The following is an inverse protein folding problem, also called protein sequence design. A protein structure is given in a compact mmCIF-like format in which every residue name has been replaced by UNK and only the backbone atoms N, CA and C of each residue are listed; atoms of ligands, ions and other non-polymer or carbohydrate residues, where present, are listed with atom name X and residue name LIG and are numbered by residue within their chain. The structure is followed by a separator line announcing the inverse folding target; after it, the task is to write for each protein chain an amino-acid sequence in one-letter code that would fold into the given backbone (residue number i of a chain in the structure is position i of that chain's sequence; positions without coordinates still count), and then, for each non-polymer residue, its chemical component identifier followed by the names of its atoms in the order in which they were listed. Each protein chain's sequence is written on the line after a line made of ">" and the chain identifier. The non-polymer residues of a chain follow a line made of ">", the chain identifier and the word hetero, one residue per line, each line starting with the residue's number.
data_IF_337564456401
#
_entry.id   IF_337564456401
#
_cell.length_a   1.000
_cell.length_b   1.000
_cell.length_c   1.000
_cell.angle_alpha   90.00
_cell.angle_beta   90.00
_cell.angle_gamma   90.00
#
_symmetry.space_group_name_H-M   'P 1'
#
loop_
_entity.id
_entity.type
_entity.pdbx_description
1 polymer ?
#
# COMPACT_ATOMS: atom_id res chain seq x y z
N UNK A 1 42.17 -18.69 26.56
CA UNK A 1 42.17 -18.47 24.94
C UNK A 1 40.98 -19.42 24.13
N UNK A 2 40.59 -20.69 24.55
CA UNK A 2 40.04 -21.71 24.35
C UNK A 2 37.63 -20.80 23.69
N UNK A 3 38.04 -20.20 24.97
CA UNK A 3 36.84 -19.28 24.41
C UNK A 3 36.68 -17.97 23.35
N UNK A 4 37.89 -17.63 23.03
CA UNK A 4 38.14 -16.06 21.69
C UNK A 4 38.28 -17.00 20.80
N UNK A 5 38.20 -18.45 20.53
CA UNK A 5 38.76 -19.19 19.31
C UNK A 5 37.31 -19.80 18.81
N UNK A 6 36.31 -20.22 20.09
CA UNK A 6 34.80 -20.60 19.76
C UNK A 6 33.83 -19.66 19.18
N UNK A 7 34.65 -18.34 19.90
CA UNK A 7 33.44 -17.18 19.38
C UNK A 7 34.01 -16.59 18.12
N UNK A 8 34.87 -17.24 17.38
CA UNK A 8 35.52 -16.60 16.44
C UNK A 8 35.03 -17.42 15.41
N UNK A 9 34.49 -18.92 15.26
CA UNK A 9 34.09 -19.92 15.07
C UNK A 9 32.98 -19.62 14.71
N UNK A 10 32.09 -19.23 15.60
CA UNK A 10 30.67 -19.24 15.44
C UNK A 10 30.47 -18.17 15.13
N UNK A 11 31.02 -16.80 15.11
CA UNK A 11 30.86 -15.60 13.86
C UNK A 11 31.21 -16.08 12.50
N UNK A 12 32.21 -16.85 12.14
CA UNK A 12 32.50 -17.51 11.06
C UNK A 12 31.49 -18.19 10.45
N UNK A 13 31.35 -19.18 11.00
CA UNK A 13 29.67 -19.92 10.41
C UNK A 13 28.47 -19.58 11.12
N UNK A 14 28.00 -18.22 11.35
CA UNK A 14 26.79 -17.14 11.12
C UNK A 14 27.02 -16.99 9.69
N UNK A 15 28.03 -16.18 9.48
CA UNK A 15 28.29 -15.47 8.19
C UNK A 15 28.41 -16.14 6.85
N UNK A 16 28.80 -18.02 7.22
CA UNK A 16 28.42 -18.49 6.57
C UNK A 16 27.12 -19.28 6.03
N UNK A 17 26.17 -19.44 6.99
CA UNK A 17 25.18 -19.59 7.10
C UNK A 17 23.85 -18.83 6.79
N UNK A 18 23.75 -17.64 6.99
CA UNK A 18 22.97 -16.36 6.23
C UNK A 18 23.79 -15.64 4.68
N UNK A 19 23.40 -15.97 3.70
CA UNK A 19 23.65 -14.88 3.11
C UNK A 19 22.97 -13.55 3.32
N UNK A 20 23.76 -12.72 3.85
CA UNK A 20 23.09 -11.33 4.28
C UNK A 20 23.05 -10.05 2.94
N UNK A 21 22.37 -11.27 1.93
CA UNK A 21 22.45 -9.40 0.65
C UNK A 21 21.09 -9.31 0.95
N UNK A 22 21.25 -8.24 0.78
CA UNK A 22 19.85 -7.30 0.15
C UNK A 22 18.94 -7.60 -0.51
N UNK A 23 17.24 -7.76 0.03
CA UNK A 23 16.41 -8.53 -0.68
C UNK A 23 16.05 -7.78 -1.86
N UNK A 24 16.58 -6.32 -2.15
CA UNK A 24 16.08 -5.28 -3.37
C UNK A 24 17.34 -5.45 -4.22
N UNK A 25 18.57 -5.20 -4.22
CA UNK A 25 19.69 -4.54 -4.85
C UNK A 25 20.48 -5.70 -4.77
N UNK A 26 20.18 -6.96 -4.30
CA UNK A 26 21.61 -7.87 -3.96
C UNK A 26 22.43 -7.44 -3.16
N UNK A 27 23.19 -6.29 -2.50
CA UNK A 27 24.51 -5.61 -2.00
C UNK A 27 24.46 -6.77 -0.67
N UNK A 28 25.56 -7.17 -0.39
CA UNK A 28 26.26 -8.43 0.04
C UNK A 28 26.36 -7.49 2.15
N UNK A 29 26.09 -6.20 1.78
CA UNK A 29 25.90 -5.64 2.82
C UNK A 29 24.91 -6.37 4.70
N UNK A 30 23.65 -6.17 3.63
CA UNK A 30 22.88 -6.29 4.75
C UNK A 30 21.47 -6.59 4.26
N UNK A 31 20.43 -7.45 4.85
CA UNK A 31 18.89 -7.75 4.49
C UNK A 31 18.35 -6.58 3.68
N UNK A 32 18.58 -5.50 4.28
CA UNK A 32 18.28 -3.67 3.40
C UNK A 32 19.18 -2.78 3.98
N UNK A 33 20.45 -2.91 2.70
CA UNK A 33 21.06 -2.33 2.33
C UNK A 33 21.01 -0.57 2.42
N UNK A 34 21.81 0.31 3.04
CA UNK A 34 21.91 1.59 3.16
C UNK A 34 21.37 2.60 2.25
N UNK A 35 21.92 1.72 1.05
CA UNK A 35 21.02 2.66 -0.48
C UNK A 35 19.60 2.63 -0.48
N UNK A 36 19.69 1.47 -0.70
CA UNK A 36 18.10 0.86 -0.82
C UNK A 36 17.09 1.46 0.49
N UNK A 37 17.85 1.57 1.59
CA UNK A 37 16.89 2.47 2.77
C UNK A 37 17.10 3.88 2.72
N UNK A 38 17.90 4.37 2.10
CA UNK A 38 18.15 6.25 1.69
C UNK A 38 16.84 6.58 0.26
N UNK A 39 16.65 5.48 -0.19
CA UNK A 39 15.69 5.66 -1.67
C UNK A 39 14.37 5.23 -0.88
N UNK A 40 14.25 4.47 -0.22
CA UNK A 40 13.03 4.21 0.83
C UNK A 40 12.53 5.03 2.05
N UNK A 41 12.61 6.71 1.54
CA UNK A 41 12.59 7.50 3.02
C UNK A 41 11.58 7.84 2.71
N UNK A 42 10.66 7.59 4.24
CA UNK A 42 9.25 8.38 4.36
C UNK A 42 8.97 9.73 4.35
N UNK A 43 7.88 10.04 3.53
CA UNK A 43 7.70 11.68 3.56
C UNK A 43 5.97 11.70 3.10
N UNK A 44 5.59 11.49 4.38
CA UNK A 44 4.32 11.68 4.04
C UNK A 44 3.70 12.97 3.18
N UNK A 45 2.82 13.11 2.37
CA UNK A 45 2.08 14.02 1.78
C UNK A 45 0.78 14.33 1.60
N UNK A 46 0.15 14.98 1.53
CA UNK A 46 -1.53 15.00 0.52
C UNK A 46 -0.50 15.35 -1.40
N UNK A 47 -1.37 14.43 -2.14
CA UNK A 47 -1.20 15.17 -3.60
C UNK A 47 -2.02 15.81 -4.30
N UNK A 48 -1.69 16.46 -4.82
CA UNK A 48 -2.08 17.08 -6.13
C UNK A 48 -2.75 16.71 -7.23
N UNK A 49 -3.96 17.36 -7.78
CA UNK A 49 -4.52 16.82 -9.11
C UNK A 49 -5.49 15.71 -9.11
N UNK A 50 -6.56 15.50 -7.84
CA UNK A 50 -7.40 14.48 -7.46
C UNK A 50 -8.26 15.83 -6.54
N UNK A 51 -9.81 15.09 -6.95
CA UNK A 51 -11.08 16.46 -6.74
C UNK A 51 -11.28 15.21 -5.33
N UNK A 52 -10.66 14.62 -4.71
CA UNK A 52 -10.69 13.84 -3.20
C UNK A 52 -9.09 14.28 -2.54
N UNK A 53 -8.88 14.37 -1.19
CA UNK A 53 -7.77 14.15 -0.40
C UNK A 53 -6.88 12.47 -1.22
N UNK A 54 -5.82 12.90 -1.20
CA UNK A 54 -4.84 11.35 -1.53
C UNK A 54 -3.68 11.62 -0.57
N UNK A 55 -3.17 10.63 0.01
CA UNK A 55 -2.04 10.91 0.98
C UNK A 55 -1.10 9.47 0.58
N UNK A 56 0.49 9.95 0.15
CA UNK A 56 0.76 9.12 -0.21
C UNK A 56 2.37 9.49 0.89
N UNK A 57 3.13 8.49 0.84
CA UNK A 57 4.52 8.54 1.85
C UNK A 57 5.80 8.60 1.53
N UNK A 58 6.17 7.71 0.04
CA UNK A 58 7.05 7.37 -0.93
C UNK A 58 7.13 7.90 -1.82
N UNK A 59 8.25 8.27 -2.31
CA UNK A 59 8.33 8.68 -4.30
C UNK A 59 8.28 7.50 -4.86
N UNK A 60 7.53 6.81 -5.90
CA UNK A 60 7.69 5.93 -6.66
C UNK A 60 9.32 6.10 -7.28
N UNK A 61 10.32 5.43 -7.20
CA UNK A 61 11.52 5.23 -7.83
C UNK A 61 11.86 3.34 -8.15
N UNK A 62 12.65 2.58 -8.89
CA UNK A 62 13.09 1.68 -9.09
C UNK A 62 12.92 1.02 -7.89
N UNK A 63 13.77 1.14 -6.15
CA UNK A 63 13.50 0.92 -5.65
C UNK A 63 12.79 0.58 -4.66
N UNK A 64 11.66 1.46 -4.80
CA UNK A 64 10.18 1.43 -4.55
C UNK A 64 9.55 0.56 -5.08
N UNK A 65 9.45 -0.04 -6.61
CA UNK A 65 9.09 -0.64 -7.66
C UNK A 65 9.69 -2.12 -7.07
N UNK A 66 10.74 -2.30 -6.76
CA UNK A 66 11.22 -3.40 -6.41
C UNK A 66 11.31 -4.01 -5.09
N UNK A 67 10.73 -3.32 -4.29
CA UNK A 67 9.64 -3.34 -3.06
C UNK A 67 8.60 -4.08 -3.20
N UNK A 68 7.67 -2.88 -3.45
CA UNK A 68 5.94 -3.65 -3.82
C UNK A 68 6.18 -4.70 -4.81
N UNK A 69 7.08 -4.69 -5.65
CA UNK A 69 7.10 -6.19 -6.56
C UNK A 69 7.17 -7.22 -5.35
N UNK A 70 8.44 -7.16 -4.73
CA UNK A 70 9.10 -8.01 -3.75
C UNK A 70 7.75 -8.45 -2.75
N UNK A 71 7.12 -7.53 -2.11
CA UNK A 71 5.90 -7.60 -1.55
C UNK A 71 4.99 -8.55 -2.11
N UNK A 72 4.49 -7.69 -3.59
CA UNK A 72 3.56 -8.54 -3.62
C UNK A 72 3.65 -9.87 -4.84
N UNK A 73 4.73 -10.13 -5.37
CA UNK A 73 4.79 -11.29 -6.10
C UNK A 73 5.43 -12.31 -5.42
N UNK A 74 6.48 -12.18 -4.66
CA UNK A 74 7.29 -12.92 -3.93
C UNK A 74 7.03 -13.00 -3.08
N UNK A 75 5.99 -12.44 -1.60
CA UNK A 75 5.64 -12.62 -0.80
C UNK A 75 6.36 -12.29 0.57
N UNK A 76 7.63 -11.42 0.20
CA UNK A 76 8.93 -10.97 0.93
C UNK A 76 8.45 -10.63 1.70
N UNK A 77 8.54 -11.60 3.21
CA UNK A 77 7.83 -10.78 4.90
C UNK A 77 8.27 -9.07 4.76
N UNK A 78 9.86 -9.15 5.10
CA UNK A 78 9.88 -7.52 4.98
C UNK A 78 9.86 -6.24 4.23
N UNK A 79 9.51 -6.77 2.73
CA UNK A 79 9.22 -6.25 1.54
C UNK A 79 7.92 -5.73 2.09
N UNK A 80 6.76 -6.42 2.64
CA UNK A 80 5.49 -6.35 2.70
C UNK A 80 5.45 -5.40 4.13
N UNK A 81 6.39 -5.99 4.70
CA UNK A 81 6.24 -5.17 6.44
C UNK A 81 6.63 -3.21 6.08
N UNK A 82 7.61 -3.23 5.58
CA UNK A 82 7.97 -2.11 4.68
C UNK A 82 6.75 -0.84 3.59
N UNK A 83 5.68 -1.93 3.30
CA UNK A 83 4.50 -1.31 2.34
C UNK A 83 3.35 -1.08 4.04
N UNK A 84 3.35 -2.10 4.44
CA UNK A 84 2.45 -1.47 5.30
C UNK A 84 2.92 -0.27 6.42
N UNK A 85 4.19 -0.31 7.04
CA UNK A 85 4.38 1.06 7.82
C UNK A 85 3.92 2.05 6.73
N UNK A 86 4.37 2.45 5.37
CA UNK A 86 3.86 3.31 4.54
C UNK A 86 2.95 3.68 4.24
N UNK A 87 2.14 2.55 4.30
CA UNK A 87 0.25 2.88 4.09
C UNK A 87 -0.35 3.02 5.62
N UNK A 88 0.44 2.77 6.60
CA UNK A 88 -0.23 3.59 7.95
C UNK A 88 0.43 4.80 8.08
N UNK A 89 1.59 5.52 7.98
CA UNK A 89 1.73 6.60 7.77
C UNK A 89 0.82 7.36 6.52
N UNK A 90 0.59 7.11 5.62
CA UNK A 90 0.11 7.94 4.91
C UNK A 90 -1.46 8.04 5.05
N UNK A 91 -2.15 6.61 5.41
CA UNK A 91 -3.78 6.87 6.28
C UNK A 91 -3.37 7.91 7.60
N UNK A 92 -2.76 8.14 8.51
CA UNK A 92 -2.34 8.86 9.20
C UNK A 92 -1.86 10.30 9.06
N UNK A 93 -1.56 10.48 7.89
CA UNK A 93 -1.72 11.87 7.39
C UNK A 93 -2.80 12.48 6.91
N UNK A 94 -3.46 11.67 6.09
CA UNK A 94 -4.68 11.71 5.40
C UNK A 94 -5.89 12.20 6.54
N UNK A 95 -5.79 11.39 7.62
CA UNK A 95 -6.47 11.99 9.10
C UNK A 95 -6.31 13.07 9.62
N UNK A 96 -5.26 13.26 9.50
CA UNK A 96 -4.37 14.58 10.17
C UNK A 96 -4.78 15.99 9.65
N UNK A 97 -5.33 15.61 7.88
CA UNK A 97 -6.30 16.79 6.98
C UNK A 97 -7.15 16.66 7.65
N UNK A 98 -7.84 16.02 7.94
CA UNK A 98 -9.23 16.00 8.28
C UNK A 98 -10.09 17.18 9.70
N UNK A 99 -10.88 17.53 9.54
CA UNK A 99 -11.28 19.00 10.05
C UNK A 99 -11.87 18.45 11.32
N UNK A 100 -12.39 16.74 11.18
CA UNK A 100 -12.58 16.32 13.13
C UNK A 100 -11.90 14.62 12.53
N UNK A 101 -11.83 14.56 14.04
CA UNK A 101 -11.85 13.01 14.40
C UNK A 101 -12.69 12.31 14.34
N UNK A 102 -12.26 11.02 13.59
CA UNK A 102 -13.27 10.01 13.09
C UNK A 102 -13.13 8.90 14.05
N UNK A 103 -14.40 8.62 15.25
CA UNK A 103 -14.20 7.36 16.48
C UNK A 103 -14.05 6.15 15.63
N UNK A 104 -14.36 5.94 14.29
CA UNK A 104 -14.47 4.94 13.43
C UNK A 104 -14.28 5.09 11.82
N UNK A 105 -13.06 4.41 11.19
CA UNK A 105 -13.13 4.51 10.17
C UNK A 105 -12.54 2.91 8.86
N UNK A 106 -13.69 2.81 8.32
CA UNK A 106 -13.52 1.79 7.09
C UNK A 106 -11.76 1.83 6.61
N UNK A 107 -11.50 1.11 6.10
CA UNK A 107 -10.32 0.58 5.62
C UNK A 107 -10.62 -0.20 3.90
N UNK A 108 -11.11 0.59 2.91
CA UNK A 108 -11.61 -0.21 1.84
C UNK A 108 -10.48 -0.61 0.91
N UNK A 109 -10.02 -1.35 0.68
CA UNK A 109 -8.99 -2.07 -0.56
C UNK A 109 -9.35 -2.38 -1.71
N UNK A 110 -8.59 -1.63 -2.97
CA UNK A 110 -8.83 -1.80 -3.88
C UNK A 110 -8.55 -3.30 -4.32
N UNK A 111 -9.51 -3.68 -5.35
CA UNK A 111 -10.03 -5.26 -5.38
C UNK A 111 -8.62 -5.15 -6.86
N UNK A 112 -8.17 -6.46 -6.15
CA UNK A 112 -6.70 -7.16 -7.71
C UNK A 112 -7.99 -7.90 -8.55
N UNK A 113 -7.51 -7.81 -9.86
CA UNK A 113 -7.47 -8.52 -11.02
C UNK A 113 -8.08 -10.35 -10.45
N UNK A 114 -9.26 -10.84 -10.67
CA UNK A 114 -9.20 -12.27 -10.44
C UNK A 114 -7.91 -13.31 -10.91
N UNK A 115 -7.39 -12.91 -11.91
CA UNK A 115 -5.83 -13.90 -12.19
C UNK A 115 -5.15 -13.68 -11.51
N UNK A 116 -5.13 -12.27 -10.95
CA UNK A 116 -3.79 -12.19 -9.77
C UNK A 116 -4.29 -12.49 -8.94
N UNK A 117 -5.28 -12.28 -8.35
CA UNK A 117 -5.47 -12.89 -6.41
C UNK A 117 -5.56 -14.69 -6.76
N UNK A 118 -5.83 -15.60 -7.78
CA UNK A 118 -5.27 -16.63 -8.00
C UNK A 118 -4.15 -17.01 -7.97
N UNK A 119 -3.38 -16.40 -8.49
CA UNK A 119 -2.02 -15.97 -8.82
C UNK A 119 -0.96 -16.16 -7.36
N UNK A 120 -1.77 -15.66 -6.51
CA UNK A 120 -0.77 -15.01 -5.48
C UNK A 120 -1.62 -15.54 -4.17
N UNK A 121 -2.79 -16.80 -4.26
CA UNK A 121 -3.48 -16.98 -3.28
C UNK A 121 -4.10 -15.96 -1.84
N UNK A 122 -4.17 -14.62 -2.89
CA UNK A 122 -5.26 -14.10 -2.11
C UNK A 122 -5.23 -12.74 -2.47
N UNK A 123 -5.98 -11.30 -2.24
CA UNK A 123 -6.13 -10.24 -2.46
C UNK A 123 -4.89 -9.26 -1.68
N UNK A 124 -3.61 -8.82 -2.26
CA UNK A 124 -2.66 -8.14 -2.34
C UNK A 124 -2.75 -7.12 -1.13
N UNK A 125 -3.78 -5.88 -1.33
CA UNK A 125 -4.24 -5.09 -0.90
C UNK A 125 -4.87 -5.37 0.21
N UNK A 126 -6.24 -6.16 0.27
CA UNK A 126 -6.97 -6.66 1.62
C UNK A 126 -6.18 -7.19 2.97
N UNK A 127 -5.27 -7.94 2.21
CA UNK A 127 -4.30 -8.34 3.00
C UNK A 127 -3.46 -7.35 4.23
N UNK A 128 -2.94 -6.13 3.23
CA UNK A 128 -2.04 -5.26 3.82
C UNK A 128 -3.16 -4.21 4.59
N UNK A 129 -4.29 -4.49 4.28
CA UNK A 129 -5.54 -3.48 5.43
C UNK A 129 -5.95 -4.41 6.62
N UNK A 130 -6.08 -5.73 6.66
CA UNK A 130 -6.08 -6.35 7.42
C UNK A 130 -4.80 -6.46 8.59
N UNK A 131 -3.36 -6.19 8.35
CA UNK A 131 -2.62 -5.90 9.25
C UNK A 131 -2.49 -4.60 9.37
N UNK A 132 -2.36 -3.56 8.77
CA UNK A 132 -2.65 -2.28 9.25
C UNK A 132 -3.69 -1.78 10.25
N UNK A 133 -5.07 -2.29 9.78
CA UNK A 133 -6.17 -2.57 10.83
C UNK A 133 -5.58 -2.88 12.57
N UNK A 134 -4.57 -4.20 12.36
CA UNK A 134 -4.41 -4.56 13.81
C UNK A 134 -3.54 -3.52 14.43
N UNK A 135 -2.59 -2.85 13.43
CA UNK A 135 -1.86 -2.41 13.75
C UNK A 135 -1.66 -0.85 14.32
N UNK A 136 -2.94 -0.40 13.70
CA UNK A 136 -3.48 0.95 14.07
C UNK A 136 -4.09 1.01 15.27
N UNK A 137 -5.20 -0.30 15.70
CA UNK A 137 -6.12 -0.39 16.78
C UNK A 137 -5.56 -1.11 17.94
N UNK A 138 -3.92 -1.07 17.93
CA UNK A 138 -3.27 -1.58 19.05
C UNK A 138 -2.67 -0.70 19.46
N UNK A 139 -2.16 0.77 19.19
CA UNK A 139 -1.71 1.89 19.14
C UNK A 139 -2.84 3.56 19.27
N UNK A 140 -3.97 3.30 18.73
CA UNK A 140 -4.52 4.45 18.48
C UNK A 140 -5.79 4.16 19.80
N UNK A 141 -6.06 5.28 20.50
CA UNK A 141 -7.27 5.38 21.33
C UNK A 141 -8.74 6.20 20.86
N UNK A 142 -8.09 6.49 20.22
CA UNK A 142 -9.27 7.87 19.49
C UNK A 142 -10.25 6.95 18.17
N UNK A 143 -9.57 6.60 17.57
CA UNK A 143 -10.17 6.00 16.23
C UNK A 143 -10.33 4.69 16.11
N UNK A 144 -11.32 3.93 15.78
CA UNK A 144 -11.29 2.22 15.41
C UNK A 144 -11.67 2.19 14.06
N UNK A 145 -10.25 1.28 13.92
CA UNK A 145 -10.48 1.06 12.53
C UNK A 145 -10.79 -0.35 11.84
N UNK A 146 -11.66 -0.67 10.68
CA UNK A 146 -11.63 -1.55 10.44
C UNK A 146 -11.58 -1.72 9.07
N UNK A 147 -10.97 -3.42 8.82
CA UNK A 147 -10.58 -3.71 7.16
C UNK A 147 -12.26 -4.25 6.56
N UNK A 148 -12.78 -3.71 5.64
CA UNK A 148 -13.83 -4.06 4.76
C UNK A 148 -13.75 -4.45 3.24
N UNK A 149 -13.36 -5.46 1.95
CA UNK A 149 -13.42 -5.03 0.83
C UNK A 149 -15.09 -5.39 0.45
N UNK A 150 -15.23 -3.86 0.50
CA UNK A 150 -16.56 -3.06 -0.28
C UNK A 150 -16.84 -3.26 -1.50
N UNK A 151 -15.56 -2.94 -2.18
CA UNK A 151 -15.37 -3.03 -3.82
C UNK A 151 -15.08 -3.89 -4.50
N UNK A 152 -15.74 -4.61 -5.38
CA UNK A 152 -15.72 -5.41 -6.19
C UNK A 152 -15.88 -4.93 -7.94
N UNK A 153 -15.33 -5.74 -8.58
CA UNK A 153 -15.38 -5.30 -10.15
C UNK A 153 -16.81 -6.38 -10.86
N UNK A 154 -17.40 -5.07 -11.82
CA UNK A 154 -18.38 -4.97 -12.15
C UNK A 154 -18.74 -5.91 -13.67
N UNK A 155 -16.94 -5.71 -14.03
CA UNK A 155 -16.94 -6.74 -15.03
C UNK A 155 -15.35 -7.26 -15.23
N UNK A 156 -15.16 -7.90 -16.40
CA UNK A 156 -13.71 -8.06 -16.91
C UNK A 156 -13.20 -6.76 -17.13
N UNK A 157 -11.81 -6.39 -16.35
CA UNK A 157 -11.32 -5.60 -16.59
C UNK A 157 -9.67 -6.30 -17.24
N UNK A 158 -9.06 -5.63 -18.25
CA UNK A 158 -7.87 -6.14 -18.38
C UNK A 158 -6.61 -5.93 -17.89
N UNK A 159 -5.69 -6.46 -17.76
CA UNK A 159 -4.33 -6.05 -16.91
C UNK A 159 -3.85 -4.74 -17.56
N UNK A 160 -3.27 -3.52 -16.72
CA UNK A 160 -3.43 -2.31 -16.64
C UNK A 160 -1.44 -2.19 -16.98
N UNK A 161 -0.93 -3.20 -17.13
CA UNK A 161 0.63 -3.44 -17.71
C UNK A 161 0.41 -3.47 -18.87
N UNK A 162 1.55 -2.26 -19.60
CA UNK A 162 1.56 -1.59 -20.62
C UNK A 162 0.24 -0.59 -21.18
N UNK A 163 -0.60 -0.40 -20.75
CA UNK A 163 -1.78 0.22 -20.66
C UNK A 163 -1.23 1.72 -20.82
N UNK A 164 -1.63 2.57 -21.54
CA UNK A 164 -1.49 4.33 -21.56
C UNK A 164 -2.56 4.86 -20.73
N UNK A 165 -2.25 6.12 -20.04
CA UNK A 165 -3.08 6.39 -19.42
C UNK A 165 -4.83 6.21 -19.92
N UNK A 166 -4.55 7.19 -21.26
CA UNK A 166 -6.42 7.08 -21.48
C UNK A 166 -6.74 5.65 -21.80
N UNK A 167 -6.35 4.44 -22.02
CA UNK A 167 -6.50 3.30 -22.03
C UNK A 167 -7.07 2.34 -20.92
N UNK A 168 -6.31 3.36 -19.79
CA UNK A 168 -6.73 2.85 -18.31
C UNK A 168 -8.01 3.34 -18.15
N UNK A 169 -8.17 4.80 -18.18
CA UNK A 169 -8.85 5.22 -17.97
C UNK A 169 -10.35 4.52 -18.28
N UNK A 170 -10.32 4.09 -19.58
CA UNK A 170 -11.27 3.32 -20.34
C UNK A 170 -11.72 1.86 -20.08
N UNK A 171 -10.58 1.13 -19.75
CA UNK A 171 -10.35 -0.06 -19.01
C UNK A 171 -11.22 -0.20 -17.89
N UNK A 172 -11.26 1.57 -16.93
CA UNK A 172 -11.63 1.27 -15.39
C UNK A 172 -12.80 1.81 -15.19
N UNK A 173 -13.03 2.74 -16.62
CA UNK A 173 -14.24 3.25 -16.46
C UNK A 173 -15.74 2.71 -15.84
N UNK A 174 -15.93 2.77 -15.29
CA UNK A 174 -17.81 2.13 -14.63
C UNK A 174 -17.07 0.40 -14.36
N UNK A 175 -15.71 0.04 -13.66
CA UNK A 175 -15.67 -0.86 -13.84
C UNK A 175 -15.54 -1.87 -12.04
N UNK A 176 -16.07 -0.78 -11.23
CA UNK A 176 -16.01 -0.47 -9.51
C UNK A 176 -17.79 -1.11 -9.73
N UNK A 177 -18.08 -1.52 -8.31
CA UNK A 177 -19.23 -1.01 -7.79
C UNK A 177 -19.09 -1.63 -6.58
N UNK A 178 -19.98 -1.34 -5.68
CA UNK A 178 -20.22 -1.12 -4.26
C UNK A 178 -20.61 -2.87 -4.08
N UNK A 179 -20.32 -3.75 -3.36
CA UNK A 179 -21.20 -5.17 -3.02
C UNK A 179 -22.39 -4.77 -2.67
N UNK A 180 -23.63 -5.79 -3.08
CA UNK A 180 -25.02 -5.42 -2.42
C UNK A 180 -25.47 -5.65 -0.74
N UNK A 181 -25.87 -4.57 -0.21
CA UNK A 181 -26.70 -4.88 1.13
C UNK A 181 -25.62 -3.62 1.81
N UNK A 182 -24.40 -3.65 1.68
CA UNK A 182 -23.88 -2.90 2.43
C UNK A 182 -23.88 -1.52 2.18
N UNK A 183 -24.47 -0.94 3.56
CA UNK A 183 -24.53 0.23 3.81
C UNK A 183 -23.93 0.92 4.77
N UNK A 184 -23.62 1.96 4.88
CA UNK A 184 -22.80 2.11 6.41
C UNK A 184 -22.52 3.68 6.69
N UNK A 185 -22.76 4.65 7.90
CA UNK A 185 -22.25 5.77 7.98
C UNK A 185 -21.40 6.01 8.58
N UNK A 186 -20.41 4.87 8.58
CA UNK A 186 -18.81 4.68 8.92
C UNK A 186 -18.02 5.51 7.61
N UNK A 187 -17.50 6.42 7.98
CA UNK A 187 -16.50 7.16 6.79
C UNK A 187 -15.24 6.15 6.28
N UNK A 188 -15.02 5.74 4.91
CA UNK A 188 -14.27 5.17 4.20
C UNK A 188 -12.84 6.01 3.72
N UNK A 189 -11.75 5.20 3.92
CA UNK A 189 -10.57 5.07 2.97
C UNK A 189 -10.10 4.52 1.99
N UNK A 190 -10.32 4.74 1.38
CA UNK A 190 -9.75 3.79 0.10
C UNK A 190 -8.15 3.89 0.17
N UNK A 191 -7.87 2.31 0.03
CA UNK A 191 -6.32 1.77 0.16
C UNK A 191 -5.83 1.31 -0.96
N UNK A 192 -4.50 1.53 -1.62
CA UNK A 192 -4.09 0.99 -2.53
C UNK A 192 -2.27 1.03 -3.04
N UNK A 193 -1.52 -0.23 -2.93
CA UNK A 193 -0.37 -0.33 -2.44
C UNK A 193 0.35 0.91 -3.57
N UNK A 194 0.25 1.30 -4.87
CA UNK A 194 0.92 2.63 -5.77
C UNK A 194 -0.31 3.25 -6.34
N UNK A 195 -0.01 4.65 -6.16
CA UNK A 195 -0.71 5.51 -7.58
C UNK A 195 0.20 6.08 -8.45
N UNK A 196 -0.15 5.53 -9.67
CA UNK A 196 0.30 6.64 -10.85
C UNK A 196 -0.27 7.40 -11.35
N UNK A 197 -1.59 7.30 -11.99
CA UNK A 197 -2.38 8.21 -12.77
C UNK A 197 -4.12 8.47 -12.09
N UNK A 198 -3.43 7.98 -10.95
CA UNK A 198 -5.03 8.02 -9.81
C UNK A 198 -6.58 7.09 -10.62
N UNK A 199 -7.00 6.86 -11.91
CA UNK A 199 -7.67 6.37 -12.72
C UNK A 199 -8.43 5.67 -11.53
N UNK A 200 -7.64 4.43 -10.76
CA UNK A 200 -8.32 3.22 -10.21
C UNK A 200 -8.43 4.15 -8.92
N UNK A 201 -8.13 4.90 -8.31
CA UNK A 201 -8.78 5.59 -7.07
C UNK A 201 -9.89 6.30 -7.35
N UNK A 202 -9.58 7.43 -8.83
CA UNK A 202 -10.85 7.65 -9.05
C UNK A 202 -12.09 6.68 -9.14
N UNK A 203 -12.13 5.86 -9.86
CA UNK A 203 -13.18 4.68 -10.17
C UNK A 203 -13.99 4.38 -9.12
N UNK A 204 -12.90 4.35 -8.09
CA UNK A 204 -13.19 3.46 -6.63
C UNK A 204 -13.67 4.46 -5.47
N UNK A 205 -13.72 5.72 -5.52
CA UNK A 205 -14.22 6.79 -5.30
C UNK A 205 -15.52 6.95 -5.62
N UNK A 206 -15.72 7.13 -7.55
CA UNK A 206 -17.12 6.81 -7.77
C UNK A 206 -18.28 6.20 -7.77
N UNK A 207 -17.11 4.77 -7.50
CA UNK A 207 -18.52 3.77 -7.19
C UNK A 207 -18.85 3.61 -5.42
N UNK A 208 -17.91 4.44 -4.64
CA UNK A 208 -18.51 4.62 -3.36
C UNK A 208 -19.59 5.85 -2.87
N UNK A 209 -18.93 6.44 -3.64
CA UNK A 209 -20.12 7.97 -3.88
C UNK A 209 -21.46 7.78 -4.32
N UNK A 210 -21.57 6.86 -5.27
CA UNK A 210 -22.99 6.48 -6.22
C UNK A 210 -23.60 6.09 -4.91
N UNK A 211 -22.97 5.50 -4.18
CA UNK A 211 -24.28 4.63 -2.93
C UNK A 211 -24.15 5.54 -2.15
N UNK A 212 -24.14 6.74 -1.74
CA UNK A 212 -24.18 8.13 -0.80
C UNK A 212 -22.80 7.74 0.22
N UNK A 213 -21.88 7.06 0.27
CA UNK A 213 -21.39 6.39 0.86
C UNK A 213 -20.09 7.63 1.74
N UNK A 214 -20.35 7.66 2.76
CA UNK A 214 -18.83 9.04 3.16
C UNK A 214 -17.82 8.84 3.03
N UNK A 215 -16.66 8.93 2.17
CA UNK A 215 -15.51 9.23 1.75
C UNK A 215 -14.31 10.29 2.14
N UNK A 216 -13.28 9.72 3.46
CA UNK A 216 -12.61 10.84 3.66
C UNK A 216 -11.56 11.38 2.32
N UNK A 217 -10.73 10.18 1.99
CA UNK A 217 -10.13 10.23 0.52
C UNK A 217 -9.21 8.80 0.57
N UNK A 218 -8.06 9.02 -0.12
CA UNK A 218 -7.27 7.53 -0.21
C UNK A 218 -6.43 7.56 0.19
N UNK A 219 -5.57 6.70 0.46
CA UNK A 219 -3.66 6.52 1.36
C UNK A 219 -3.63 5.25 0.29
N UNK A 220 -2.03 5.23 -0.30
CA UNK A 220 -1.43 4.59 -1.01
C UNK A 220 0.05 4.73 -0.13
N UNK A 221 1.08 3.52 -0.16
CA UNK A 221 1.96 3.55 0.11
C UNK A 221 3.38 4.64 -0.72
N UNK A 222 3.25 4.47 -1.92
CA UNK A 222 3.76 5.15 -2.99
C UNK A 222 3.03 5.99 -4.00
N UNK A 223 4.04 6.93 -4.65
CA UNK A 223 3.51 7.92 -5.80
C UNK A 223 4.25 8.02 -6.88
N UNK A 224 4.01 8.24 -8.21
CA UNK A 224 4.41 8.42 -8.96
C UNK A 224 5.39 10.00 -8.92
N UNK A 225 6.69 10.27 -9.47
CA UNK A 225 6.54 11.47 -9.22
C UNK A 225 5.63 12.63 -9.85
N UNK A 226 4.82 12.66 -10.94
CA UNK A 226 3.89 13.40 -11.70
C UNK A 226 2.72 13.75 -10.80
N UNK A 227 2.79 12.47 -9.46
CA UNK A 227 1.67 13.20 -8.44
C UNK A 227 2.23 14.15 -7.11
N UNK A 228 3.39 14.42 -7.10
CA UNK A 228 4.11 15.63 -6.10
C UNK A 228 3.47 17.03 -6.36
N UNK A 229 3.48 17.68 -5.35
CA UNK A 229 3.35 19.06 -5.75
C UNK A 229 5.01 19.63 -6.50
N UNK A 230 4.35 20.61 -7.04
CA UNK A 230 5.40 21.06 -7.77
C UNK A 230 6.19 22.10 -6.42
N UNK A 231 7.46 21.75 -6.13
CA UNK A 231 7.96 22.86 -5.25
C UNK A 231 8.41 24.35 -5.66
#
# INVERSE_FOLDING_TARGET
>A
MINQYLNSILRGFESLAFDSSCIICGDHSSKFCITCRSDWLSNPRLLSGEDFAVASSITYSETASSIVLSAKENGLALARDLVVQELKVSILELLKSQSRIERRVILAPIPSLRSSRVRRGGDFVSRLAQEIVRDLNSISKSTRFLSKSILTLRRRVKDQSGLSESQRHENLAGAFKVIEGFDSQIPIIVIDDVITTGTTLREAVRALKERNLTVLGAATACASRRRLPIR
#
